data_IF_290700585227
#
_entry.id   IF_290700585227
#
_cell.length_a   1.000
_cell.length_b   1.000
_cell.length_c   1.000
_cell.angle_alpha   90.00
_cell.angle_beta   90.00
_cell.angle_gamma   90.00
#
_symmetry.space_group_name_H-M   'P 1'
#
loop_
_entity.id
_entity.type
_entity.pdbx_description
1 polymer ?
#
# COMPACT_ATOMS: atom_id res chain seq x y z
N UNK A 1 22.97 7.63 15.24
CA UNK A 1 22.78 8.88 14.13
C UNK A 1 22.74 8.19 12.92
N UNK A 2 23.06 6.90 12.55
CA UNK A 2 22.70 6.00 11.17
C UNK A 2 22.02 5.27 11.36
N UNK A 3 21.43 4.90 12.97
CA UNK A 3 20.33 4.09 12.80
C UNK A 3 19.22 4.62 12.81
N UNK A 4 18.66 6.13 12.96
CA UNK A 4 17.74 6.76 12.74
C UNK A 4 17.32 6.86 11.55
N UNK A 5 18.64 7.37 10.18
CA UNK A 5 18.20 7.18 9.25
C UNK A 5 17.35 6.09 8.47
N UNK A 6 18.17 4.99 8.88
CA UNK A 6 17.32 3.56 8.22
C UNK A 6 15.94 3.36 9.16
N UNK A 7 16.18 3.79 9.96
CA UNK A 7 14.49 3.20 10.66
C UNK A 7 13.76 4.11 9.99
N UNK A 8 14.02 5.26 9.69
CA UNK A 8 12.87 6.61 8.88
C UNK A 8 12.88 6.17 7.15
N UNK A 9 13.53 5.00 6.59
CA UNK A 9 13.94 4.88 5.18
C UNK A 9 12.66 3.50 5.62
N UNK A 10 13.13 2.58 6.48
CA UNK A 10 12.37 1.89 6.56
C UNK A 10 10.80 1.74 6.57
N UNK A 11 10.55 3.35 7.36
CA UNK A 11 9.13 3.05 7.88
C UNK A 11 8.44 3.91 6.37
N UNK A 12 9.26 4.90 5.79
CA UNK A 12 9.39 5.66 4.44
C UNK A 12 8.53 4.23 3.61
N UNK A 13 9.40 3.22 3.47
CA UNK A 13 9.01 1.73 2.54
C UNK A 13 7.83 0.96 2.92
N UNK A 14 7.83 1.07 4.30
CA UNK A 14 6.35 0.36 5.05
C UNK A 14 5.02 1.35 4.43
N UNK A 15 5.12 2.47 4.21
CA UNK A 15 4.28 3.36 3.94
C UNK A 15 3.89 3.12 1.98
N UNK A 16 4.81 2.36 1.11
CA UNK A 16 4.64 2.45 -0.17
C UNK A 16 4.48 0.83 -0.41
N UNK A 17 3.75 0.40 -1.81
CA UNK A 17 3.55 -0.79 -2.52
C UNK A 17 4.20 -0.62 -3.83
N UNK A 18 5.00 -1.79 -4.46
CA UNK A 18 5.12 -1.52 -5.40
C UNK A 18 4.16 -2.26 -6.39
N UNK A 19 3.44 -0.90 -7.36
CA UNK A 19 2.26 -1.74 -8.18
C UNK A 19 2.35 -1.00 -9.62
N UNK A 20 2.04 -1.07 -10.31
CA UNK A 20 1.86 -1.12 -11.84
C UNK A 20 0.93 0.46 -12.22
N UNK A 21 2.56 1.78 -12.68
CA UNK A 21 1.70 2.49 -12.61
C UNK A 21 1.29 3.05 -14.15
N UNK A 22 0.10 2.80 -14.33
CA UNK A 22 -0.02 3.33 -16.15
C UNK A 22 0.22 4.69 -16.41
N UNK A 23 0.47 5.86 -15.49
CA UNK A 23 0.98 7.20 -15.85
C UNK A 23 2.70 6.91 -16.67
N UNK A 24 3.41 5.90 -15.75
CA UNK A 24 5.52 5.96 -15.95
C UNK A 24 4.98 4.78 -16.94
N UNK A 25 3.87 3.84 -17.22
CA UNK A 25 3.99 2.74 -17.92
C UNK A 25 4.95 1.29 -16.95
N UNK A 26 5.58 1.34 -15.89
CA UNK A 26 6.10 0.94 -15.91
C UNK A 26 5.80 0.35 -14.09
N UNK A 27 6.57 -0.24 -13.13
CA UNK A 27 6.39 -0.68 -11.68
C UNK A 27 6.84 0.20 -10.63
N UNK A 28 6.35 1.21 -10.02
CA UNK A 28 6.82 1.99 -9.20
C UNK A 28 6.62 1.76 -7.53
N UNK A 29 6.82 2.28 -6.96
CA UNK A 29 6.70 2.51 -5.79
C UNK A 29 5.34 3.46 -5.45
N UNK A 30 4.55 3.24 -4.65
CA UNK A 30 3.00 3.86 -4.57
C UNK A 30 2.94 4.35 -3.23
N UNK A 31 2.52 5.59 -2.59
CA UNK A 31 2.43 5.94 -1.15
C UNK A 31 0.94 5.91 -0.85
N UNK A 32 0.67 5.39 0.23
CA UNK A 32 -1.19 5.23 1.02
C UNK A 32 -1.44 6.52 1.10
N UNK A 33 -1.86 7.28 1.10
CA UNK A 33 -2.54 8.29 1.30
C UNK A 33 -4.00 8.47 1.99
N UNK A 34 -4.25 7.98 1.72
CA UNK A 34 -6.17 7.71 2.80
C UNK A 34 -6.73 6.30 2.84
N UNK A 35 -7.26 6.07 3.24
CA UNK A 35 -8.16 4.96 3.64
C UNK A 35 -9.67 5.35 3.32
N UNK A 36 -10.11 4.76 2.09
CA UNK A 36 -11.65 5.47 1.32
C UNK A 36 -12.54 4.70 1.91
N UNK A 37 -12.44 3.29 1.88
CA UNK A 37 -13.53 2.28 2.71
C UNK A 37 -12.33 1.16 2.98
N UNK A 38 -13.18 0.36 4.52
CA UNK A 38 -13.17 -0.69 4.86
C UNK A 38 -14.29 -1.94 4.98
N UNK A 39 -14.00 -2.58 4.13
CA UNK A 39 -15.29 -3.75 4.29
C UNK A 39 -14.43 -5.21 4.96
N UNK A 40 -15.56 -6.07 5.30
CA UNK A 40 -14.94 -7.55 5.90
C UNK A 40 -13.86 -8.02 4.94
N UNK A 41 -14.26 -7.81 3.60
CA UNK A 41 -13.56 -8.69 2.30
C UNK A 41 -12.35 -7.99 1.60
N UNK A 42 -12.52 -6.83 2.15
CA UNK A 42 -11.52 -5.76 1.27
C UNK A 42 -11.32 -4.21 1.63
N UNK A 43 -10.01 -3.68 1.41
CA UNK A 43 -9.79 -2.42 2.12
C UNK A 43 -9.65 -1.52 0.71
N UNK A 44 -10.44 -0.31 0.29
CA UNK A 44 -10.13 0.62 -0.66
C UNK A 44 -9.21 1.94 -0.13
N UNK A 45 -8.17 2.17 -0.72
CA UNK A 45 -6.96 2.76 -0.69
C UNK A 45 -6.94 3.93 -1.82
N UNK A 46 -6.84 5.09 -1.54
CA UNK A 46 -5.90 5.96 -2.10
C UNK A 46 -4.25 5.86 -2.28
N UNK A 47 -4.07 6.15 -3.23
CA UNK A 47 -2.40 5.89 -3.14
C UNK A 47 -2.11 6.78 -4.10
N UNK A 48 -0.60 7.60 -3.77
CA UNK A 48 0.06 7.88 -5.01
C UNK A 48 1.38 7.43 -5.71
N UNK A 49 1.65 7.77 -6.94
CA UNK A 49 2.75 7.14 -7.60
C UNK A 49 4.11 8.00 -6.90
N UNK A 50 4.98 7.67 -6.46
CA UNK A 50 6.36 8.40 -5.74
C UNK A 50 6.89 9.27 -7.20
N UNK A 51 6.74 8.44 -8.09
CA UNK A 51 7.89 8.69 -9.42
C UNK A 51 6.76 10.24 -9.95
N UNK A 52 5.67 10.22 -10.08
CA UNK A 52 4.91 10.93 -11.41
C UNK A 52 3.66 11.61 -10.33
N UNK A 53 3.16 11.13 -9.47
CA UNK A 53 2.40 11.78 -8.32
C UNK A 53 0.91 11.25 -8.78
N UNK A 54 0.43 10.78 -9.66
CA UNK A 54 -0.45 10.41 -9.92
C UNK A 54 -1.01 9.60 -8.96
N UNK A 55 -2.66 9.89 -8.33
CA UNK A 55 -2.81 9.02 -7.59
C UNK A 55 -3.99 8.07 -7.91
N UNK A 56 -4.29 7.03 -7.28
CA UNK A 56 -5.28 6.41 -7.82
C UNK A 56 -6.00 5.33 -6.86
N UNK A 57 -7.44 5.01 -7.34
CA UNK A 57 -7.76 4.10 -5.79
C UNK A 57 -7.72 2.81 -6.03
N UNK A 58 -6.90 2.22 -4.93
CA UNK A 58 -6.60 0.65 -5.08
C UNK A 58 -7.48 -0.51 -4.08
N UNK A 59 -7.64 -1.70 -4.22
CA UNK A 59 -8.48 -2.25 -3.47
C UNK A 59 -7.59 -3.62 -2.91
N UNK A 60 -7.50 -3.67 -2.03
CA UNK A 60 -6.80 -4.84 -1.22
C UNK A 60 -7.15 -5.77 -0.49
N UNK A 61 -7.56 -6.66 -1.34
CA UNK A 61 -8.58 -7.90 -0.98
C UNK A 61 -8.18 -8.80 0.34
N UNK A 62 -9.01 -8.77 1.36
CA UNK A 62 -8.41 -9.43 2.53
C UNK A 62 -8.84 -10.81 2.45
N UNK A 63 -7.91 -11.75 2.14
CA UNK A 63 -8.81 -12.87 1.94
C UNK A 63 -9.82 -13.45 2.93
N UNK A 64 -10.74 -14.50 3.02
CA UNK A 64 -11.21 -14.50 3.82
C UNK A 64 -10.57 -15.33 5.06
N UNK A 65 -9.95 -14.83 6.33
CA UNK A 65 -9.64 -15.41 7.01
C UNK A 65 -10.48 -16.98 7.16
N UNK A 66 -9.64 -17.90 6.69
CA UNK A 66 -10.62 -19.13 7.06
C UNK A 66 -10.36 -19.66 8.78
N UNK A 67 -11.23 -19.14 9.17
CA UNK A 67 -11.26 -19.94 11.22
C UNK A 67 -11.15 -21.53 10.90
N UNK A 68 -9.89 -21.90 11.22
CA UNK A 68 -9.35 -22.99 11.91
C UNK A 68 -10.05 -22.95 12.56
N UNK A 69 -11.19 -23.54 13.04
CA UNK A 69 -11.45 -23.81 14.51
C UNK A 69 -10.69 -24.97 15.10
N UNK A 70 -9.63 -25.26 15.46
CA UNK A 70 -8.96 -25.41 16.31
C UNK A 70 -10.37 -26.19 17.56
N UNK A 71 -10.54 -27.80 17.24
CA UNK A 71 -11.29 -28.04 17.95
C UNK A 71 -11.13 -28.99 19.27
#
# INVERSE_FOLDING_TARGET
>A
MEDDELHFMQDMLAGTELLMCSACGEETLHAHEEVLDVSPVATELKMQCTCCQTTRTWTDWTPPHQRIQLN
#
